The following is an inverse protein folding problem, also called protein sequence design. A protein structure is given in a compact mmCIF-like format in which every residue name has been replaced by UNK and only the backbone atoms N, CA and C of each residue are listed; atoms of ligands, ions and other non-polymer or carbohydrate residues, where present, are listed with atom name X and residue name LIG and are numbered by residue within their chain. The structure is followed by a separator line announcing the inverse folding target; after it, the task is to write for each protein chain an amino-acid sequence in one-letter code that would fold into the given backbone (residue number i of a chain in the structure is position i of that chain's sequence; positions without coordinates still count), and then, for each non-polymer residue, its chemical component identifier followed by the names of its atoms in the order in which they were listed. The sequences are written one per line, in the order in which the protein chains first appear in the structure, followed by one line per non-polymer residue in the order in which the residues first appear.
data_IF_402836012946
#
_entry.id   IF_402836012946
#
_cell.length_a   1.000
_cell.length_b   1.000
_cell.length_c   1.000
_cell.angle_alpha   90.00
_cell.angle_beta   90.00
_cell.angle_gamma   90.00
#
_symmetry.space_group_name_H-M   'P 1'
#
loop_
_entity.id
_entity.type
_entity.pdbx_description
1 polymer ?
#
# COMPACT_ATOMS: atom_id res chain seq x y z
N UNK A 1 19.38 10.25 5.09
CA UNK A 1 18.46 9.42 4.50
C UNK A 1 17.43 10.20 4.07
N UNK A 2 16.82 10.42 2.48
CA UNK A 2 15.58 10.51 2.23
C UNK A 2 14.53 9.37 2.45
N UNK A 3 13.37 10.61 3.55
CA UNK A 3 12.14 9.15 4.04
C UNK A 3 11.34 9.33 2.02
N UNK A 4 11.09 8.33 1.62
CA UNK A 4 9.98 7.54 0.55
C UNK A 4 8.80 8.26 1.13
N UNK A 5 8.30 9.61 -0.18
CA UNK A 5 7.54 10.08 0.13
C UNK A 5 6.42 9.25 -0.69
N UNK A 6 5.12 8.65 -0.03
CA UNK A 6 4.38 8.56 -1.58
C UNK A 6 3.82 9.30 -1.78
N UNK A 7 4.37 9.15 -3.31
CA UNK A 7 3.49 10.40 -4.11
C UNK A 7 2.18 9.83 -4.48
N UNK A 8 1.16 10.51 -3.47
CA UNK A 8 -0.60 10.23 -3.90
C UNK A 8 -0.73 11.09 -5.36
N UNK A 9 -0.51 9.85 -6.74
CA UNK A 9 -0.51 10.02 -7.79
C UNK A 9 -1.60 11.34 -8.40
N UNK A 10 -3.02 11.15 -7.57
CA UNK A 10 -4.30 11.79 -7.94
C UNK A 10 -4.75 12.92 -7.14
N UNK A 11 -5.22 13.73 -7.82
CA UNK A 11 -5.71 15.12 -7.11
C UNK A 11 -7.13 14.71 -6.70
N UNK A 12 -7.54 15.53 -5.95
CA UNK A 12 -9.06 14.90 -4.99
C UNK A 12 -10.37 15.24 -6.72
N UNK A 13 -9.86 15.94 -7.65
CA UNK A 13 -10.79 16.75 -8.50
C UNK A 13 -10.70 15.41 -9.47
N UNK A 14 -9.77 14.13 -9.57
CA UNK A 14 -9.42 13.24 -10.45
C UNK A 14 -10.80 12.07 -9.57
N UNK A 15 -11.31 12.15 -8.63
CA UNK A 15 -11.95 10.76 -7.97
C UNK A 15 -13.75 11.48 -8.37
N UNK A 16 -13.47 11.46 -9.79
CA UNK A 16 -14.94 11.52 -10.03
C UNK A 16 -15.99 10.31 -10.36
N UNK A 17 -17.06 10.17 -10.10
CA UNK A 17 -17.79 8.85 -10.73
C UNK A 17 -18.17 9.08 -12.03
N UNK A 18 -18.74 8.04 -12.35
CA UNK A 18 -18.70 8.20 -14.44
C UNK A 18 -19.70 9.32 -14.76
N UNK A 19 -20.59 9.94 -13.44
CA UNK A 19 -21.54 11.19 -14.52
C UNK A 19 -20.92 12.48 -13.38
N UNK A 20 -19.49 12.47 -13.15
CA UNK A 20 -18.73 13.52 -12.40
C UNK A 20 -19.83 13.79 -11.13
N UNK A 21 -20.33 12.63 -10.14
CA UNK A 21 -20.82 13.61 -8.79
C UNK A 21 -19.32 13.02 -7.74
N UNK A 22 -19.57 14.26 -6.94
CA UNK A 22 -18.27 13.96 -5.81
C UNK A 22 -18.83 12.24 -4.94
N UNK A 23 -18.08 12.15 -4.04
CA UNK A 23 -18.25 11.43 -3.10
C UNK A 23 -18.21 9.70 -3.99
N UNK A 24 -17.23 9.09 -4.04
CA UNK A 24 -16.91 7.62 -4.31
C UNK A 24 -17.30 6.72 -3.52
N UNK A 25 -18.64 5.77 -3.82
CA UNK A 25 -18.77 4.92 -2.99
C UNK A 25 -17.75 3.45 -3.41
N UNK A 26 -18.63 3.16 -4.52
CA UNK A 26 -17.94 1.90 -5.79
C UNK A 26 -17.13 1.85 -6.43
N UNK A 27 -16.50 0.76 -6.88
CA UNK A 27 -15.44 0.58 -7.72
C UNK A 27 -16.35 -0.42 -8.97
N UNK A 28 -15.81 -0.58 -9.98
CA UNK A 28 -16.29 -1.85 -11.35
C UNK A 28 -15.11 -2.37 -11.27
N UNK A 29 -14.63 -3.18 -11.08
CA UNK A 29 -13.61 -4.31 -11.38
C UNK A 29 -13.86 -4.84 -13.02
N UNK A 30 -13.27 -3.72 -13.68
CA UNK A 30 -13.32 -4.31 -15.25
C UNK A 30 -12.07 -4.06 -15.52
N UNK A 31 -11.32 -4.97 -16.44
CA UNK A 31 -9.85 -4.26 -16.78
C UNK A 31 -10.49 -3.58 -18.33
N UNK A 32 -11.33 -3.90 -18.63
CA UNK A 32 -11.44 -3.22 -20.02
C UNK A 32 -11.88 -1.35 -19.93
N UNK A 33 -12.56 -1.44 -19.05
CA UNK A 33 -12.85 0.19 -18.46
C UNK A 33 -11.48 1.05 -17.95
N UNK A 34 -11.86 2.36 -18.67
CA UNK A 34 -11.01 3.52 -18.11
C UNK A 34 -10.86 4.12 -16.41
N UNK A 35 -10.02 4.15 -15.64
CA UNK A 35 -9.95 4.56 -14.30
C UNK A 35 -11.45 5.34 -14.07
N UNK A 36 -11.89 6.64 -14.43
CA UNK A 36 -12.80 7.16 -14.36
C UNK A 36 -14.13 6.45 -14.83
N UNK A 37 -14.03 5.71 -15.47
CA UNK A 37 -15.50 4.79 -15.90
C UNK A 37 -15.62 3.77 -14.95
N UNK A 38 -14.53 3.91 -14.32
CA UNK A 38 -14.85 2.32 -12.36
C UNK A 38 -15.39 2.53 -11.74
N UNK A 39 -15.19 4.53 -11.35
CA UNK A 39 -15.36 4.68 -9.84
C UNK A 39 -17.13 5.31 -10.12
N UNK A 40 -17.89 4.65 -9.24
CA UNK A 40 -18.87 5.39 -8.87
C UNK A 40 -19.30 5.53 -7.73
N UNK A 41 -20.22 6.47 -7.08
CA UNK A 41 -20.88 6.89 -6.15
C UNK A 41 -22.01 6.29 -6.16
N UNK A 42 -23.13 6.40 -4.71
CA UNK A 42 -23.76 5.65 -4.03
C UNK A 42 -24.65 5.53 -5.05
N UNK A 43 -25.45 6.86 -5.97
CA UNK A 43 -26.29 6.85 -6.62
C UNK A 43 -26.47 5.57 -8.14
N UNK A 44 -25.15 5.81 -8.72
CA UNK A 44 -24.93 5.34 -9.71
C UNK A 44 -24.46 3.73 -9.33
N UNK A 45 -23.61 3.57 -8.13
CA UNK A 45 -24.25 2.20 -7.93
C UNK A 45 -25.16 1.08 -8.08
N UNK A 46 -26.01 1.99 -7.06
CA UNK A 46 -27.50 1.36 -6.98
C UNK A 46 -28.26 1.28 -8.07
N UNK A 47 -27.93 2.15 -9.14
CA UNK A 47 -28.56 1.95 -10.56
C UNK A 47 -27.89 1.08 -11.44
N UNK A 48 -26.55 1.19 -11.29
CA UNK A 48 -25.47 0.36 -12.30
C UNK A 48 -26.45 -1.51 -12.50
N UNK A 49 -26.83 -1.30 -14.03
CA UNK A 49 -27.27 -3.12 -14.43
C UNK A 49 -26.05 -3.88 -15.01
N UNK A 50 -24.61 -3.43 -14.34
CA UNK A 50 -23.86 -4.04 -14.84
C UNK A 50 -23.45 -5.69 -14.52
N UNK A 51 -22.91 -6.26 -15.27
CA UNK A 51 -22.69 -7.78 -14.87
C UNK A 51 -21.25 -7.98 -14.14
N UNK A 52 -20.55 -6.75 -14.56
CA UNK A 52 -19.12 -6.77 -13.84
C UNK A 52 -18.95 -6.70 -12.33
N UNK A 53 -17.95 -7.26 -11.61
CA UNK A 53 -18.06 -7.25 -10.01
C UNK A 53 -18.16 -6.16 -9.41
N UNK A 54 -19.11 -5.34 -8.94
CA UNK A 54 -18.94 -3.90 -8.16
C UNK A 54 -18.40 -4.30 -6.70
N UNK A 55 -17.57 -3.14 -6.06
CA UNK A 55 -16.91 -3.52 -5.11
C UNK A 55 -17.10 -2.38 -3.99
N UNK A 56 -17.19 -2.51 -2.95
CA UNK A 56 -17.15 -1.24 -2.38
C UNK A 56 -16.11 -0.63 -1.95
N UNK A 57 -15.60 0.73 -2.26
CA UNK A 57 -14.28 1.01 -2.18
C UNK A 57 -13.79 1.23 -0.44
N UNK A 58 -14.19 1.21 0.70
CA UNK A 58 -13.71 0.72 1.77
C UNK A 58 -13.73 -0.45 2.18
N UNK A 59 -14.10 -1.25 1.73
CA UNK A 59 -13.90 -2.96 1.85
C UNK A 59 -12.64 -2.72 0.83
N UNK A 60 -12.18 -2.62 -0.48
CA UNK A 60 -11.46 -2.90 -1.15
C UNK A 60 -10.04 -2.22 -0.82
N UNK A 61 -10.29 -0.87 -0.36
CA UNK A 61 -9.05 -0.09 0.71
C UNK A 61 -8.61 -0.88 1.89
N UNK A 62 -9.75 -1.86 2.55
CA UNK A 62 -9.30 -2.42 3.65
C UNK A 62 -8.35 -3.52 3.08
N UNK A 63 -9.18 -4.19 2.10
CA UNK A 63 -8.21 -5.31 1.58
C UNK A 63 -6.78 -5.30 1.03
N UNK A 64 -6.67 -4.14 0.31
CA UNK A 64 -5.51 -3.63 -0.13
C UNK A 64 -4.46 -3.11 1.04
N UNK A 65 -4.87 -3.00 2.21
CA UNK A 65 -3.85 -2.12 2.96
C UNK A 65 -4.05 -3.49 3.96
N UNK A 66 -4.68 -4.68 3.95
CA UNK A 66 -4.25 -6.17 5.02
C UNK A 66 -3.20 -6.87 3.46
N UNK A 67 -3.14 -6.78 2.63
CA UNK A 67 -2.16 -7.33 1.25
C UNK A 67 -0.76 -6.99 1.53
N UNK A 68 -0.94 -5.44 1.45
CA UNK A 68 0.48 -3.94 1.98
C UNK A 68 1.18 -4.99 3.31
N UNK A 69 0.28 -4.97 4.28
CA UNK A 69 0.69 -5.41 6.09
C UNK A 69 1.22 -6.81 5.51
N UNK A 70 0.82 -7.59 5.28
CA UNK A 70 1.09 -9.21 4.81
C UNK A 70 2.35 -9.17 3.87
N UNK A 71 2.76 -8.12 3.26
CA UNK A 71 4.03 -7.92 2.21
C UNK A 71 5.03 -7.17 3.17
N UNK A 72 4.65 -6.43 3.61
CA UNK A 72 5.51 -5.94 4.57
C UNK A 72 6.24 -7.12 5.74
N UNK A 73 5.22 -7.89 6.45
CA UNK A 73 5.97 -8.68 7.30
C UNK A 73 6.68 -9.61 6.69
N UNK A 74 6.07 -9.83 5.30
CA UNK A 74 6.69 -11.18 4.31
C UNK A 74 8.80 -10.81 4.52
N UNK A 75 8.59 -9.85 3.88
CA UNK A 75 10.08 -9.22 3.48
C UNK A 75 10.81 -9.01 5.21
N UNK A 76 10.15 -8.06 6.05
CA UNK A 76 11.06 -7.73 7.12
C UNK A 76 11.53 -9.64 7.68
N UNK A 77 10.62 -10.22 7.81
CA UNK A 77 11.06 -11.59 7.91
C UNK A 77 12.51 -12.36 7.46
N UNK A 78 12.26 -11.88 6.20
CA UNK A 78 13.59 -12.15 5.23
C UNK A 78 14.50 -11.69 5.67
N UNK A 79 14.12 -9.80 5.30
CA UNK A 79 15.76 -9.14 6.14
C UNK A 79 16.14 -8.78 7.22
N UNK A 80 15.10 -9.02 8.47
CA UNK A 80 15.39 -8.70 9.53
C UNK A 80 17.13 -9.60 10.09
N UNK A 81 17.04 -10.99 10.05
CA UNK A 81 18.03 -12.21 10.16
C UNK A 81 19.22 -11.29 9.64
N UNK A 82 19.34 -10.96 8.55
CA UNK A 82 20.60 -10.34 7.99
C UNK A 82 21.17 -8.63 8.67
N UNK A 83 19.76 -8.04 9.18
CA UNK A 83 19.91 -7.04 9.76
C UNK A 83 20.81 -7.38 11.35
N UNK A 84 20.29 -7.95 11.92
CA UNK A 84 20.73 -9.22 13.06
C UNK A 84 22.23 -8.98 13.27
N UNK A 85 22.31 -10.26 11.90
CA UNK A 85 23.83 -10.72 12.20
C UNK A 85 24.70 -9.62 11.95
N UNK A 86 24.45 -8.53 11.01
CA UNK A 86 25.31 -7.51 10.86
C UNK A 86 25.72 -6.84 12.32
N UNK A 87 24.92 -6.46 12.87
CA UNK A 87 24.79 -5.69 14.07
C UNK A 87 25.67 -6.72 15.07
N UNK A 88 25.21 -8.16 15.42
CA UNK A 88 26.06 -8.81 15.79
C UNK A 88 27.37 -8.79 15.48
N UNK A 89 28.09 -8.86 14.22
CA UNK A 89 29.34 -8.80 14.02
C UNK A 89 30.23 -7.32 14.14
N UNK A 90 29.06 -6.00 14.05
CA UNK A 90 29.79 -4.88 14.18
C UNK A 90 30.29 -4.89 15.89
N UNK A 91 29.22 -5.18 16.44
CA UNK A 91 29.55 -5.15 18.08
C UNK A 91 30.43 -5.80 18.77
N UNK A 92 30.75 -7.16 17.91
CA UNK A 92 31.90 -7.90 18.65
C UNK A 92 33.33 -7.44 17.93
N UNK A 93 33.12 -7.01 16.93
CA UNK A 93 34.07 -5.68 16.31
C UNK A 93 34.63 -4.92 17.62
N UNK A 94 33.67 -3.60 17.49
CA UNK A 94 33.78 -2.81 18.69
C UNK A 94 34.28 -3.45 20.58
N UNK A 95 34.30 -4.95 20.35
CA UNK A 95 34.76 -5.29 21.82
C UNK A 95 35.88 -5.91 21.66
N UNK A 96 35.99 -6.30 20.45
CA UNK A 96 37.45 -6.69 20.55
C UNK A 96 38.48 -5.33 20.41
N UNK A 97 38.09 -4.46 19.72
CA UNK A 97 39.23 -3.16 19.87
C UNK A 97 39.15 -2.63 20.97
N UNK A 98 38.20 -2.50 21.67
CA UNK A 98 38.52 -2.22 23.34
C UNK A 98 39.49 -3.11 24.04
N UNK A 99 39.76 -4.14 23.75
CA UNK A 99 40.66 -5.81 24.58
C UNK A 99 42.04 -4.85 24.06
N UNK A 100 41.89 -4.82 22.92
CA UNK A 100 43.34 -4.92 22.24
C UNK A 100 43.96 -3.24 22.46
N UNK A 101 43.34 -2.26 22.68
CA UNK A 101 43.36 -1.07 23.41
C UNK A 101 43.81 -0.78 25.17
N UNK A 102 43.54 -2.03 25.73
CA UNK A 102 44.20 -2.26 26.97
C UNK A 102 45.26 -2.83 27.28
N UNK A 103 45.91 -3.94 26.31
CA UNK A 103 46.86 -4.26 26.38
C UNK A 103 48.06 -3.26 25.74
#
# INVERSE_FOLDING_TARGET
MQIYQPKVIEKEFDLLCRLNHPQIEFVILDPQLSRNQRLLCKSCGQQSQSNSQIIDYQFLKYCFDQQQKEQILEHESIIMPHIQYLEFIEQNRISKNKIDSIT
#
